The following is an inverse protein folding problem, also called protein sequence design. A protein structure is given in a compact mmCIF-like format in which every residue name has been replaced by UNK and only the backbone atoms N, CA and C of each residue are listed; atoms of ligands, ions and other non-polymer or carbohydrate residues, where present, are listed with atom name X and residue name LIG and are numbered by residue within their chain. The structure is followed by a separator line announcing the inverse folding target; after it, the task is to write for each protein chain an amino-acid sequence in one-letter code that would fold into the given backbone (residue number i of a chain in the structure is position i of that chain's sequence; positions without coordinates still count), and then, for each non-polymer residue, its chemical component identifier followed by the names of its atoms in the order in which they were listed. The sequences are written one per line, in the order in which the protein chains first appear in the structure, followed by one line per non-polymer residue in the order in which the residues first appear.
data_IF_296275372611
#
_entry.id   IF_296275372611
#
_cell.length_a   1.000
_cell.length_b   1.000
_cell.length_c   1.000
_cell.angle_alpha   90.00
_cell.angle_beta   90.00
_cell.angle_gamma   90.00
#
_symmetry.space_group_name_H-M   'P 1'
#
loop_
_entity.id
_entity.type
_entity.pdbx_description
1 polymer ?
#
# COMPACT_ATOMS: atom_id res chain seq x y z
N UNK A 1 5.43 -31.11 -2.09
CA UNK A 1 4.53 -30.04 -1.34
C UNK A 1 3.12 -30.21 -1.22
N UNK A 2 2.77 -30.63 0.09
CA UNK A 2 1.25 -30.95 0.45
C UNK A 2 0.42 -29.70 0.27
N UNK A 3 -0.76 -29.46 -0.13
CA UNK A 3 -1.64 -28.79 0.24
C UNK A 3 -2.26 -28.18 1.40
N UNK A 4 -1.80 -28.32 2.06
CA UNK A 4 -1.86 -28.69 4.01
C UNK A 4 -1.37 -26.88 4.17
N UNK A 5 -1.18 -26.20 3.37
CA UNK A 5 -0.77 -24.76 4.05
C UNK A 5 -2.25 -24.07 3.00
N UNK A 6 -3.19 -24.06 2.73
CA UNK A 6 -4.50 -23.32 2.41
C UNK A 6 -5.17 -23.75 3.72
N UNK A 7 -4.56 -22.91 5.25
CA UNK A 7 -4.71 -22.47 6.10
C UNK A 7 -6.24 -21.53 5.95
N UNK A 8 -7.07 -21.69 5.42
CA UNK A 8 -8.41 -20.36 5.94
C UNK A 8 -8.54 -19.42 6.48
N UNK A 9 -7.81 -18.66 6.07
CA UNK A 9 -7.64 -17.50 6.82
C UNK A 9 -9.00 -16.72 6.52
N UNK A 10 -9.46 -16.30 8.15
CA UNK A 10 -11.04 -16.18 8.54
C UNK A 10 -11.45 -15.39 7.69
N UNK A 11 -12.53 -15.89 6.85
CA UNK A 11 -13.51 -15.29 5.98
C UNK A 11 -13.96 -14.31 6.43
N UNK A 12 -13.86 -12.81 6.87
CA UNK A 12 -14.60 -12.77 7.83
C UNK A 12 -16.49 -12.82 7.51
N UNK A 13 -17.37 -12.91 8.57
CA UNK A 13 -18.51 -13.48 7.82
C UNK A 13 -19.10 -12.20 7.94
N UNK A 14 -19.36 -11.79 6.90
CA UNK A 14 -19.98 -10.42 6.43
C UNK A 14 -22.21 -10.60 6.64
N UNK A 15 -21.97 -9.62 7.11
CA UNK A 15 -23.57 -9.51 7.46
C UNK A 15 -23.98 -9.02 6.32
N UNK A 16 -25.20 -9.87 5.87
CA UNK A 16 -25.93 -9.66 4.74
C UNK A 16 -26.65 -8.67 5.03
N UNK A 17 -27.17 -7.56 4.54
CA UNK A 17 -28.57 -6.82 4.47
C UNK A 17 -29.35 -8.14 4.55
N UNK A 18 -30.69 -7.57 5.01
CA UNK A 18 -32.18 -7.74 4.85
C UNK A 18 -32.56 -7.49 3.52
N UNK A 19 -32.84 -8.48 2.60
CA UNK A 19 -33.32 -8.90 1.33
C UNK A 19 -34.37 -9.72 1.42
N UNK A 20 -35.22 -9.37 0.32
CA UNK A 20 -36.12 -10.15 -0.42
C UNK A 20 -36.27 -10.60 -1.62
N UNK A 21 -36.63 -11.72 -1.99
CA UNK A 21 -36.70 -12.47 -3.19
C UNK A 21 -36.52 -11.14 -4.73
N UNK A 22 -37.36 -10.51 -4.88
CA UNK A 22 -37.17 -8.86 -5.91
C UNK A 22 -35.76 -8.63 -5.60
N UNK A 23 -35.06 -8.46 -4.49
CA UNK A 23 -34.21 -7.69 -4.10
C UNK A 23 -32.91 -8.72 -4.99
N UNK A 24 -33.21 -10.13 -4.16
CA UNK A 24 -32.05 -10.66 -4.94
C UNK A 24 -32.11 -11.13 -6.86
N UNK A 25 -33.19 -10.74 -7.43
CA UNK A 25 -33.04 -10.98 -9.13
C UNK A 25 -32.64 -9.46 -8.99
N UNK A 26 -32.96 -8.28 -8.52
CA UNK A 26 -32.07 -7.11 -8.77
C UNK A 26 -30.43 -7.38 -8.87
N UNK A 27 -30.12 -7.84 -7.42
CA UNK A 27 -28.93 -8.05 -7.29
C UNK A 27 -28.06 -8.56 -8.92
N UNK A 28 -28.67 -9.97 -9.10
CA UNK A 28 -28.94 -10.97 -10.13
C UNK A 28 -28.06 -9.81 -11.47
N UNK A 29 -29.03 -9.24 -11.86
CA UNK A 29 -28.77 -8.24 -13.02
C UNK A 29 -27.43 -7.35 -12.92
N UNK A 30 -27.46 -6.99 -11.17
CA UNK A 30 -26.66 -6.47 -11.16
C UNK A 30 -25.08 -6.59 -11.31
N UNK A 31 -25.05 -8.12 -10.89
CA UNK A 31 -23.83 -8.47 -11.02
C UNK A 31 -23.39 -8.88 -12.91
N UNK A 32 -24.96 -9.43 -13.53
CA UNK A 32 -24.24 -9.99 -14.99
C UNK A 32 -23.88 -8.54 -15.53
N UNK A 33 -24.31 -7.24 -15.36
CA UNK A 33 -23.96 -6.09 -15.73
C UNK A 33 -22.62 -4.98 -15.20
N UNK A 34 -22.36 -6.05 -14.14
CA UNK A 34 -20.58 -5.73 -13.13
C UNK A 34 -20.92 -4.68 -12.67
N UNK A 35 -22.03 -3.97 -11.99
CA UNK A 35 -22.50 -3.00 -11.23
C UNK A 35 -22.54 -4.16 -9.62
N UNK A 36 -22.32 -2.64 -8.99
CA UNK A 36 -21.89 -3.12 -7.43
C UNK A 36 -23.52 -4.25 -6.83
N UNK A 37 -23.33 -4.97 -6.21
CA UNK A 37 -23.79 -5.22 -5.01
C UNK A 37 -24.31 -4.74 -4.34
N UNK A 38 -25.78 -4.42 -3.91
CA UNK A 38 -26.37 -3.85 -2.93
C UNK A 38 -26.71 -5.15 -1.61
N UNK A 39 -26.94 -5.88 -1.61
CA UNK A 39 -27.15 -7.39 -0.66
C UNK A 39 -25.87 -7.74 -0.27
N UNK A 40 -24.59 -7.94 -0.79
CA UNK A 40 -22.99 -8.23 -0.75
C UNK A 40 -22.22 -7.13 -0.39
N UNK A 41 -21.60 -6.68 0.94
CA UNK A 41 -20.93 -5.52 1.21
C UNK A 41 -19.68 -5.99 0.09
N UNK A 42 -19.45 -4.45 -0.59
CA UNK A 42 -18.08 -4.74 -1.33
C UNK A 42 -16.97 -4.85 -0.64
N UNK A 43 -16.91 -6.44 -1.13
CA UNK A 43 -15.71 -6.86 -1.35
C UNK A 43 -14.77 -6.61 -2.11
N UNK A 44 -13.58 -5.07 -2.04
CA UNK A 44 -13.12 -4.83 -2.99
C UNK A 44 -12.15 -6.15 -4.36
N UNK A 45 -13.45 -6.31 -5.33
CA UNK A 45 -13.23 -6.76 -6.63
C UNK A 45 -13.11 -5.76 -7.58
N UNK A 46 -11.88 -5.47 -7.63
CA UNK A 46 -11.27 -4.59 -8.60
C UNK A 46 -11.94 -4.94 -10.05
N UNK A 47 -13.07 -4.31 -10.45
CA UNK A 47 -12.95 -4.38 -12.11
C UNK A 47 -13.19 -2.44 -12.21
N UNK A 48 -12.47 -1.28 -12.39
CA UNK A 48 -11.84 -0.50 -12.53
C UNK A 48 -12.74 0.13 -14.17
N UNK A 49 -13.40 0.39 -14.50
CA UNK A 49 -13.94 1.30 -15.97
C UNK A 49 -14.49 2.23 -15.07
N UNK A 50 -14.22 3.66 -15.81
CA UNK A 50 -14.19 4.95 -16.54
C UNK A 50 -15.75 5.23 -15.70
N UNK A 51 -16.11 6.42 -14.72
CA UNK A 51 -16.41 8.18 -15.22
C UNK A 51 -15.08 8.58 -14.16
N UNK A 52 -15.13 9.87 -15.09
CA UNK A 52 -14.24 11.36 -14.70
C UNK A 52 -14.89 11.65 -13.33
N UNK A 53 -13.38 12.39 -12.56
CA UNK A 53 -13.38 13.92 -11.67
C UNK A 53 -13.45 13.70 -10.44
N UNK A 54 -12.87 14.32 -9.77
CA UNK A 54 -12.62 14.71 -8.06
C UNK A 54 -12.47 13.39 -7.35
N UNK A 55 -11.08 13.03 -6.94
CA UNK A 55 -10.44 12.98 -5.59
C UNK A 55 -9.17 12.46 -6.13
N UNK A 56 -7.85 13.00 -6.23
CA UNK A 56 -6.94 12.12 -6.40
C UNK A 56 -6.84 10.72 -5.06
N UNK A 57 -7.42 9.43 -5.79
CA UNK A 57 -7.19 8.48 -5.19
C UNK A 57 -5.50 8.65 -4.61
N UNK A 58 -4.54 9.08 -3.74
CA UNK A 58 -3.31 8.43 -3.18
C UNK A 58 -3.37 6.65 -3.23
N UNK A 59 -3.29 6.05 -4.13
CA UNK A 59 -3.30 4.53 -4.60
C UNK A 59 -1.94 4.75 -3.75
N UNK A 60 -2.01 4.03 -2.38
CA UNK A 60 -0.92 3.07 -1.58
C UNK A 60 0.01 2.82 -2.72
N UNK A 61 0.60 3.32 -3.35
CA UNK A 61 1.63 2.80 -4.20
C UNK A 61 2.07 1.60 -3.24
N UNK A 62 1.96 0.57 -4.37
CA UNK A 62 2.71 -1.26 -3.83
C UNK A 62 4.19 -0.96 -3.31
N UNK A 63 4.58 -0.68 -2.28
CA UNK A 63 5.70 -0.42 -2.09
C UNK A 63 6.81 -1.55 -2.19
N UNK A 64 8.17 -1.84 -2.67
CA UNK A 64 8.55 -2.92 -3.39
C UNK A 64 10.20 -2.67 -2.40
N UNK A 65 10.55 -4.02 -1.79
CA UNK A 65 11.54 -4.72 -0.70
C UNK A 65 12.53 -4.32 -1.39
N UNK A 66 13.77 -3.78 -0.80
CA UNK A 66 14.82 -3.61 -0.72
C UNK A 66 15.73 -4.00 -0.10
N UNK A 67 17.35 -4.64 -0.97
CA UNK A 67 18.29 -5.22 0.52
C UNK A 67 19.68 -4.47 -0.40
N UNK A 68 20.21 -3.64 0.53
CA UNK A 68 21.20 -2.56 0.90
C UNK A 68 22.58 -3.18 1.19
N UNK A 69 23.73 -3.09 1.01
CA UNK A 69 25.02 -3.46 1.61
C UNK A 69 25.36 -1.96 2.23
N UNK A 70 25.51 -2.11 3.30
CA UNK A 70 25.77 -1.11 4.15
C UNK A 70 27.02 -1.60 5.56
N UNK A 71 28.19 -0.26 6.15
CA UNK A 71 28.57 -0.80 7.20
C UNK A 71 28.08 -0.57 8.24
N UNK A 72 28.67 -1.95 9.42
CA UNK A 72 28.16 -2.24 10.52
C UNK A 72 28.14 -0.37 11.36
N UNK A 73 28.80 0.29 11.41
CA UNK A 73 28.83 1.66 12.28
C UNK A 73 27.18 2.21 11.00
N UNK A 74 27.43 2.19 9.98
CA UNK A 74 26.14 3.07 9.50
C UNK A 74 24.83 2.75 9.98
N UNK A 75 24.87 0.89 10.35
CA UNK A 75 23.47 0.54 10.52
C UNK A 75 23.21 0.62 12.04
N UNK A 76 24.11 0.95 13.21
CA UNK A 76 24.26 1.21 14.57
C UNK A 76 23.77 2.93 14.46
N UNK A 77 24.19 3.40 14.00
CA UNK A 77 23.66 4.54 13.55
C UNK A 77 22.37 5.13 13.22
N UNK A 78 21.97 4.33 12.13
CA UNK A 78 20.17 4.51 11.72
C UNK A 78 19.74 3.43 12.59
N UNK A 79 19.87 2.88 13.32
CA UNK A 79 19.09 2.11 14.78
C UNK A 79 18.96 3.46 15.94
N UNK A 80 19.89 4.00 16.10
CA UNK A 80 19.97 5.31 16.61
C UNK A 80 19.02 6.45 16.49
N UNK A 81 19.31 6.29 15.93
CA UNK A 81 18.74 8.21 14.83
C UNK A 81 16.84 7.57 15.07
N UNK A 82 17.04 6.39 14.44
CA UNK A 82 15.56 5.41 14.18
C UNK A 82 14.42 5.62 16.16
N UNK A 83 15.44 5.19 16.48
CA UNK A 83 14.86 5.20 18.30
C UNK A 83 14.74 6.47 18.74
N UNK A 84 15.67 7.57 18.84
CA UNK A 84 15.93 8.92 19.26
C UNK A 84 14.36 9.39 18.56
N UNK A 85 13.92 9.52 17.23
CA UNK A 85 13.11 10.48 16.64
C UNK A 85 11.43 9.70 16.40
N UNK A 86 11.92 8.14 17.53
CA UNK A 86 10.17 7.36 17.23
C UNK A 86 9.53 6.78 15.58
N UNK A 87 10.75 6.78 14.35
CA UNK A 87 10.64 6.88 13.53
C UNK A 87 11.22 5.93 12.63
N UNK A 88 10.37 4.61 12.07
CA UNK A 88 10.51 3.40 11.49
C UNK A 88 11.99 3.86 10.23
N UNK A 89 13.13 2.85 10.42
CA UNK A 89 14.20 2.93 9.55
C UNK A 89 14.10 3.00 8.14
N UNK A 90 13.06 2.32 7.57
CA UNK A 90 12.55 2.43 6.23
C UNK A 90 11.86 3.70 5.78
N UNK A 91 10.89 4.69 6.37
CA UNK A 91 10.18 5.83 6.74
C UNK A 91 11.18 6.92 6.63
N UNK A 92 12.74 6.55 7.53
CA UNK A 92 13.99 7.63 7.97
C UNK A 92 14.27 7.68 6.20
N UNK A 93 14.68 6.66 5.62
CA UNK A 93 15.67 6.37 4.74
C UNK A 93 14.77 7.31 3.41
N UNK A 94 13.37 6.82 3.53
CA UNK A 94 12.72 7.36 2.23
C UNK A 94 12.64 9.14 2.44
N UNK A 95 13.14 9.71 3.73
CA UNK A 95 12.81 11.44 3.76
C UNK A 95 14.01 11.76 3.72
N UNK A 96 15.37 11.28 4.04
CA UNK A 96 16.11 11.85 3.19
C UNK A 96 16.55 11.08 1.95
N UNK A 97 16.76 9.92 1.61
CA UNK A 97 15.85 10.45 -0.48
C UNK A 97 15.52 11.46 -0.68
N UNK A 98 14.16 11.92 -0.53
CA UNK A 98 13.56 12.65 -0.61
C UNK A 98 14.07 14.11 -0.73
N UNK A 99 15.11 14.72 0.71
CA UNK A 99 15.47 15.77 0.78
C UNK A 99 16.63 16.09 -0.32
N UNK A 100 17.73 15.08 -0.09
CA UNK A 100 18.48 14.26 -1.52
C UNK A 100 17.84 15.05 -2.61
N UNK A 101 16.79 14.30 -3.12
CA UNK A 101 16.42 14.71 -4.44
C UNK A 101 16.27 16.01 -4.49
N UNK A 102 15.33 16.80 -3.42
CA UNK A 102 15.41 18.20 -3.83
C UNK A 102 16.33 18.54 -3.48
N UNK A 103 17.42 18.81 -3.70
CA UNK A 103 18.76 19.93 -3.61
C UNK A 103 18.89 20.10 -5.09
N UNK A 104 19.86 21.31 -5.30
CA UNK A 104 20.01 21.36 -6.64
C UNK A 104 21.25 20.73 -6.76
N UNK A 105 21.42 20.46 -8.11
CA UNK A 105 22.89 19.43 -8.76
C UNK A 105 24.46 19.65 -8.17
N UNK A 106 24.45 21.19 -7.91
CA UNK A 106 25.50 21.76 -7.71
C UNK A 106 25.90 20.76 -5.71
N UNK A 107 24.77 21.01 -5.29
CA UNK A 107 24.38 21.17 -3.69
C UNK A 107 24.80 19.45 -3.56
N UNK A 108 24.12 18.63 -4.40
CA UNK A 108 23.91 16.60 -4.22
C UNK A 108 25.56 16.64 -4.57
N UNK A 109 26.13 17.14 -5.59
CA UNK A 109 28.23 17.05 -5.62
C UNK A 109 28.80 17.33 -4.03
N UNK A 110 28.22 18.52 -4.12
CA UNK A 110 29.04 19.14 -2.93
C UNK A 110 28.98 18.07 -1.81
N UNK A 111 27.89 17.39 -1.48
CA UNK A 111 27.55 16.16 -0.94
C UNK A 111 28.30 14.67 -0.60
N UNK A 112 27.96 14.52 -1.95
CA UNK A 112 28.79 13.28 -2.54
C UNK A 112 30.36 13.38 -2.66
N UNK A 113 30.74 14.56 -2.70
CA UNK A 113 32.60 15.10 -1.89
C UNK A 113 32.81 14.73 -1.18
N UNK A 114 32.10 15.58 -0.11
CA UNK A 114 32.27 15.31 1.06
C UNK A 114 32.19 13.82 1.88
N UNK A 115 31.72 12.91 0.96
CA UNK A 115 31.57 11.47 1.90
C UNK A 115 32.89 10.81 0.94
N UNK A 116 33.30 10.62 0.03
CA UNK A 116 34.51 10.41 -0.42
C UNK A 116 35.75 10.66 0.09
#
# INVERSE_FOLDING_TARGET
MGMADLKKTCSKQYELAEFDVDDFIDDVDNYIHGRQSFIFPPQLTVVEESSRLTSLPVCKQVRKNATFSLNTECIAQLNSLSQAQAVNKSKLIRILINQFAQLSPSEQKKILMSLG
#
